data_IF_063901688174
#
_entry.id   IF_063901688174
#
_cell.length_a   1.000
_cell.length_b   1.000
_cell.length_c   1.000
_cell.angle_alpha   90.00
_cell.angle_beta   90.00
_cell.angle_gamma   90.00
#
_symmetry.space_group_name_H-M   'P 1'
#
loop_
_entity.id
_entity.type
_entity.pdbx_description
1 polymer ?
#
# COMPACT_ATOMS: atom_id res chain seq x y z
N UNK A 1 -23.33 -19.31 18.30
CA UNK A 1 -22.25 -19.19 18.22
C UNK A 1 -21.94 -17.49 17.71
N UNK A 2 -20.97 -16.75 18.08
CA UNK A 2 -20.81 -15.27 18.14
C UNK A 2 -19.98 -15.24 17.25
N UNK A 3 -20.88 -15.14 15.49
CA UNK A 3 -20.36 -14.76 14.43
C UNK A 3 -19.69 -13.85 14.52
N UNK A 4 -19.50 -12.69 14.97
CA UNK A 4 -18.98 -11.41 15.11
C UNK A 4 -17.22 -11.82 15.70
N UNK A 5 -17.00 -12.40 16.52
CA UNK A 5 -15.99 -13.68 17.27
C UNK A 5 -15.12 -14.13 16.21
N UNK A 6 -15.99 -14.52 15.39
CA UNK A 6 -15.72 -15.75 14.34
C UNK A 6 -14.64 -15.19 12.75
N UNK A 7 -15.56 -13.27 13.15
CA UNK A 7 -15.03 -12.85 11.78
C UNK A 7 -13.77 -11.65 11.73
N UNK A 8 -13.68 -11.53 13.40
CA UNK A 8 -12.74 -10.20 14.00
C UNK A 8 -12.45 -11.08 15.13
N UNK A 9 -11.67 -9.80 15.85
CA UNK A 9 -11.40 -9.22 17.37
C UNK A 9 -12.26 -8.29 17.83
N UNK A 10 -12.50 -7.97 19.14
CA UNK A 10 -11.99 -6.21 19.33
C UNK A 10 -11.64 -5.62 19.21
N UNK A 11 -11.82 -4.58 18.29
CA UNK A 11 -10.93 -3.42 17.87
C UNK A 11 -9.94 -3.16 19.26
N UNK A 12 -8.60 -2.91 18.99
CA UNK A 12 -8.08 -2.27 19.08
C UNK A 12 -8.27 -0.97 20.18
N UNK A 13 -7.51 -0.34 21.45
CA UNK A 13 -8.08 0.93 21.37
C UNK A 13 -7.38 1.90 20.60
N UNK A 14 -8.62 3.00 20.35
CA UNK A 14 -8.23 4.36 19.29
C UNK A 14 -7.26 5.45 20.37
N UNK A 15 -6.51 5.73 20.06
CA UNK A 15 -5.43 6.77 20.55
C UNK A 15 -6.34 7.98 20.09
N UNK A 16 -6.81 9.04 21.00
CA UNK A 16 -6.73 10.28 20.17
C UNK A 16 -5.74 11.20 19.52
N UNK A 17 -5.66 10.52 18.30
CA UNK A 17 -4.48 11.09 17.67
C UNK A 17 -5.33 12.19 16.54
N UNK A 18 -4.38 13.04 15.85
CA UNK A 18 -4.90 14.20 15.00
C UNK A 18 -5.70 13.86 13.90
N UNK A 19 -6.30 14.60 13.33
CA UNK A 19 -6.99 13.71 12.55
C UNK A 19 -6.06 13.77 10.28
N UNK A 20 -5.53 14.38 11.07
CA UNK A 20 -4.27 14.13 9.77
C UNK A 20 -3.40 12.58 9.61
N UNK A 21 -3.14 12.67 11.42
CA UNK A 21 -2.57 11.19 10.78
C UNK A 21 -3.40 10.10 10.90
N UNK A 22 -4.65 10.06 11.51
CA UNK A 22 -5.40 9.26 12.10
C UNK A 22 -7.27 9.88 11.17
N UNK A 23 -7.16 9.72 9.71
CA UNK A 23 -8.30 10.23 8.63
C UNK A 23 -9.72 9.72 9.15
N UNK A 24 -9.83 7.86 9.41
CA UNK A 24 -11.00 7.71 9.49
C UNK A 24 -11.63 7.60 10.52
N UNK A 25 -13.16 7.71 10.13
CA UNK A 25 -13.88 7.76 11.61
C UNK A 25 -13.66 6.69 12.68
N UNK A 26 -13.04 6.26 13.96
CA UNK A 26 -13.74 5.14 14.69
C UNK A 26 -14.42 4.27 14.20
N UNK A 27 -15.42 4.48 14.24
CA UNK A 27 -16.74 3.60 13.59
C UNK A 27 -16.31 2.55 12.41
N UNK A 28 -15.70 3.25 11.54
CA UNK A 28 -15.35 2.82 10.52
C UNK A 28 -14.08 1.59 10.45
N UNK A 29 -13.13 2.41 11.51
CA UNK A 29 -11.81 1.18 11.88
C UNK A 29 -12.30 0.35 12.76
N UNK A 30 -13.49 0.12 13.72
CA UNK A 30 -13.77 -0.25 14.48
C UNK A 30 -14.43 -1.67 13.44
N UNK A 31 -15.42 -1.16 12.54
CA UNK A 31 -15.73 -2.17 11.58
C UNK A 31 -14.89 -3.09 10.92
N UNK A 32 -14.08 -1.93 10.35
CA UNK A 32 -12.65 -3.25 9.75
C UNK A 32 -11.96 -4.23 10.11
N UNK A 33 -11.59 -3.93 11.72
CA UNK A 33 -10.91 -5.01 12.97
C UNK A 33 -12.20 -6.17 13.16
N UNK A 34 -13.48 -5.79 13.51
CA UNK A 34 -14.48 -6.66 13.34
C UNK A 34 -15.02 -7.93 12.25
N UNK A 35 -14.95 -7.22 10.78
CA UNK A 35 -14.68 -8.01 10.05
C UNK A 35 -12.94 -8.07 9.24
N UNK A 36 -12.05 -8.05 10.28
CA UNK A 36 -10.81 -8.51 9.55
C UNK A 36 -10.19 -9.50 8.72
N UNK A 37 -10.94 -10.23 8.98
CA UNK A 37 -11.05 -12.03 7.79
C UNK A 37 -11.50 -11.92 6.59
N UNK A 38 -12.57 -11.07 7.00
CA UNK A 38 -13.14 -10.47 5.31
C UNK A 38 -12.51 -10.15 4.77
N UNK A 39 -11.70 -8.35 5.20
CA UNK A 39 -10.84 -7.71 4.79
C UNK A 39 -9.69 -8.76 3.99
N UNK A 40 -8.87 -9.73 4.84
CA UNK A 40 -8.40 -10.97 4.83
C UNK A 40 -8.35 -11.40 3.52
N UNK A 41 -9.16 -11.85 3.09
CA UNK A 41 -9.86 -13.42 2.18
C UNK A 41 -9.86 -11.85 0.69
N UNK A 42 -10.23 -10.63 0.77
CA UNK A 42 -10.63 -9.81 -0.21
C UNK A 42 -9.23 -9.61 -0.85
N UNK A 43 -8.33 -9.60 0.55
CA UNK A 43 -6.90 -8.67 -0.25
C UNK A 43 -6.01 -10.04 -0.75
N UNK A 44 -6.09 -10.93 -0.19
CA UNK A 44 -6.02 -12.43 -0.71
C UNK A 44 -6.49 -12.82 -2.18
N UNK A 45 -7.37 -12.05 -2.31
CA UNK A 45 -8.23 -12.44 -3.20
C UNK A 45 -7.46 -11.52 -4.63
N UNK A 46 -7.52 -10.22 -4.07
CA UNK A 46 -6.45 -9.25 -4.55
C UNK A 46 -5.30 -9.99 -5.36
N UNK A 47 -4.58 -10.13 -4.14
CA UNK A 47 -3.12 -10.46 -4.21
C UNK A 47 -2.53 -11.39 -5.98
N UNK A 48 -4.13 -12.45 -5.45
CA UNK A 48 -4.07 -13.61 -6.65
C UNK A 48 -4.77 -12.63 -7.83
N UNK A 49 -5.19 -11.94 -7.90
CA UNK A 49 -5.88 -10.88 -9.55
C UNK A 49 -4.62 -10.54 -9.58
N UNK A 50 -3.95 -10.08 -8.94
CA UNK A 50 -2.56 -8.92 -9.38
C UNK A 50 -1.39 -9.97 -9.75
N UNK A 51 -1.16 -11.10 -8.85
CA UNK A 51 -0.38 -12.14 -9.52
C UNK A 51 -0.55 -12.44 -11.13
N UNK A 52 -1.81 -12.96 -11.27
CA UNK A 52 -2.40 -13.27 -12.74
C UNK A 52 -2.29 -11.73 -13.91
N UNK A 53 -2.87 -10.49 -13.26
CA UNK A 53 -2.11 -9.59 -13.82
C UNK A 53 -1.22 -9.25 -14.71
N UNK A 54 0.22 -9.82 -13.15
CA UNK A 54 1.87 -9.15 -13.56
C UNK A 54 2.41 -10.54 -14.67
N UNK A 55 1.30 -11.33 -14.97
CA UNK A 55 1.56 -12.55 -15.44
C UNK A 55 2.50 -12.62 -17.07
N UNK A 56 2.43 -11.64 -17.47
CA UNK A 56 3.32 -11.40 -18.65
C UNK A 56 4.25 -10.44 -18.47
N UNK A 57 4.80 -9.68 -17.49
CA UNK A 57 5.55 -9.14 -16.62
C UNK A 57 6.82 -10.48 -16.58
N UNK A 58 6.06 -11.42 -15.72
CA UNK A 58 6.99 -12.10 -14.61
C UNK A 58 7.66 -13.76 -15.80
N UNK A 59 6.72 -13.28 -17.31
CA UNK A 59 7.39 -13.84 -18.66
C UNK A 59 8.44 -13.23 -19.20
N UNK A 60 8.17 -11.74 -19.24
CA UNK A 60 9.32 -10.78 -19.86
C UNK A 60 10.18 -10.80 -19.35
N UNK A 61 10.41 -10.74 -17.74
CA UNK A 61 12.19 -10.42 -17.20
C UNK A 61 12.39 -11.66 -16.46
N UNK A 62 13.78 -11.97 -16.21
CA UNK A 62 14.21 -13.19 -15.39
C UNK A 62 13.75 -13.09 -14.25
N UNK A 63 13.84 -14.41 -13.96
CA UNK A 63 13.27 -15.06 -12.28
C UNK A 63 13.76 -14.44 -11.33
N UNK A 64 15.22 -13.93 -10.97
CA UNK A 64 15.71 -13.37 -10.16
C UNK A 64 15.34 -12.20 -9.53
N UNK A 65 14.49 -11.18 -10.67
CA UNK A 65 13.87 -9.98 -10.63
C UNK A 65 12.41 -10.06 -10.35
N UNK A 66 11.71 -11.58 -10.16
CA UNK A 66 10.66 -11.45 -9.35
C UNK A 66 10.04 -11.02 -8.24
N UNK A 67 10.62 -10.87 -7.09
CA UNK A 67 10.68 -10.12 -6.05
C UNK A 67 10.52 -8.90 -6.17
N UNK A 68 10.95 -7.90 -7.15
CA UNK A 68 10.89 -6.48 -7.36
C UNK A 68 9.72 -6.32 -8.62
N UNK A 69 8.91 -7.40 -8.97
CA UNK A 69 7.88 -7.00 -9.99
C UNK A 69 6.49 -7.18 -9.48
N UNK A 70 5.70 -7.61 -8.33
CA UNK A 70 4.57 -7.49 -7.66
C UNK A 70 4.48 -6.47 -6.67
N UNK A 71 3.83 -5.23 -7.25
CA UNK A 71 3.43 -4.39 -6.66
C UNK A 71 2.80 -4.40 -5.92
N UNK A 72 1.63 -3.83 -6.00
CA UNK A 72 0.09 -3.87 -6.04
C UNK A 72 -0.28 -5.54 -5.08
N UNK A 73 0.36 -6.49 -5.74
CA UNK A 73 -0.04 -7.70 -5.22
C UNK A 73 1.00 -7.95 -3.84
N UNK A 74 2.03 -7.28 -3.27
CA UNK A 74 2.79 -7.63 -2.42
C UNK A 74 1.84 -6.72 -1.77
N UNK A 75 1.67 -5.39 -1.63
CA UNK A 75 1.09 -5.03 -0.74
C UNK A 75 -0.14 -5.10 -0.64
N UNK A 76 -1.28 -5.71 -1.51
CA UNK A 76 -2.54 -6.65 -0.65
C UNK A 76 -1.90 -7.61 0.16
N UNK A 77 -0.77 -8.69 -0.21
CA UNK A 77 -0.78 -9.48 0.71
C UNK A 77 -0.07 -8.97 2.02
N UNK A 78 0.97 -8.09 2.16
CA UNK A 78 1.25 -7.58 3.28
C UNK A 78 0.27 -7.27 4.12
N UNK A 79 -0.84 -6.32 3.67
CA UNK A 79 -1.69 -6.09 4.96
C UNK A 79 -2.62 -6.93 5.04
N UNK A 80 -2.83 -8.01 4.38
CA UNK A 80 -3.59 -9.29 4.42
C UNK A 80 -3.05 -10.04 5.75
N UNK A 81 -1.40 -10.42 5.67
CA UNK A 81 -0.70 -10.71 6.74
C UNK A 81 -0.80 -10.10 7.65
N UNK A 82 -0.39 -8.20 7.39
CA UNK A 82 -0.56 -7.37 9.11
C UNK A 82 -1.68 -7.82 9.90
N UNK A 83 -3.25 -7.92 9.36
CA UNK A 83 -3.97 -8.13 9.60
C UNK A 83 -4.44 -9.06 10.33
N UNK A 84 -4.45 -10.11 9.55
CA UNK A 84 -4.42 -11.55 10.16
C UNK A 84 -3.32 -12.07 11.05
N UNK A 85 -2.21 -11.41 11.21
CA UNK A 85 -1.44 -11.62 12.36
C UNK A 85 -1.92 -10.97 13.65
N UNK A 86 -2.34 -9.77 13.13
CA UNK A 86 -3.31 -9.15 14.53
C UNK A 86 -4.52 -9.89 15.06
N UNK A 87 -5.37 -10.86 14.03
CA UNK A 87 -6.15 -11.42 14.31
C UNK A 87 -5.74 -12.44 14.97
N UNK A 88 -4.67 -12.65 14.88
CA UNK A 88 -4.12 -14.17 15.61
C UNK A 88 -3.35 -13.90 17.04
N UNK A 89 -2.95 -12.32 17.28
CA UNK A 89 -2.32 -11.93 18.74
C UNK A 89 -1.23 -12.21 18.21
N UNK A 90 -0.43 -12.10 16.69
CA UNK A 90 1.27 -12.09 16.54
C UNK A 90 1.49 -11.07 16.10
N UNK A 91 0.62 -9.52 16.62
CA UNK A 91 1.42 -8.27 15.74
C UNK A 91 2.72 -7.66 15.09
N UNK A 92 2.85 -7.26 14.56
CA UNK A 92 4.39 -6.80 14.09
C UNK A 92 4.55 -5.58 13.52
N UNK A 93 5.31 -4.37 14.23
CA UNK A 93 5.26 -3.67 13.66
C UNK A 93 5.83 -2.89 12.39
N UNK A 94 7.54 -3.95 12.44
CA UNK A 94 7.50 -3.93 11.08
C UNK A 94 7.29 -4.59 9.49
N UNK A 95 5.79 -5.58 10.03
CA UNK A 95 4.88 -5.98 8.83
C UNK A 95 3.80 -5.13 8.69
N UNK A 96 3.62 -4.33 9.84
CA UNK A 96 2.31 -3.23 9.58
C UNK A 96 2.61 -2.42 8.94
N UNK A 97 4.28 -1.69 9.23
CA UNK A 97 5.01 -0.64 8.45
C UNK A 97 5.20 -0.70 6.80
N UNK A 98 5.34 -2.21 7.02
CA UNK A 98 5.71 -2.80 5.60
C UNK A 98 4.37 -2.41 4.38
N UNK A 99 3.48 -2.94 5.17
CA UNK A 99 2.06 -3.04 4.84
C UNK A 99 1.46 -1.81 4.36
N UNK A 100 1.91 -0.81 5.31
CA UNK A 100 1.31 0.81 5.49
C UNK A 100 2.34 1.24 4.32
N UNK A 101 3.39 1.14 4.13
CA UNK A 101 3.94 1.83 2.74
C UNK A 101 3.20 1.52 1.57
N UNK A 102 3.19 0.04 1.17
CA UNK A 102 2.78 -0.25 0.37
C UNK A 102 1.21 -0.06 -0.02
N UNK A 103 0.71 -0.09 0.80
CA UNK A 103 -0.96 0.42 0.65
C UNK A 103 -1.27 1.65 0.12
N UNK A 104 -0.05 2.68 0.59
CA UNK A 104 -0.21 3.77 0.58
C UNK A 104 0.16 4.56 -0.88
N UNK A 105 1.36 4.10 -0.91
CA UNK A 105 2.09 3.80 -2.25
C UNK A 105 1.78 3.51 -3.33
N UNK A 106 1.58 2.63 -3.38
CA UNK A 106 1.05 1.78 -4.68
C UNK A 106 -0.58 2.16 -4.66
N UNK A 107 -1.57 2.24 -3.81
CA UNK A 107 -2.82 2.55 -3.70
C UNK A 107 -2.76 3.90 -4.46
N UNK A 108 -1.89 4.75 -3.84
CA UNK A 108 -2.09 5.72 -5.03
C UNK A 108 -1.48 5.74 -6.07
N UNK A 109 -0.15 5.40 -6.22
CA UNK A 109 0.82 5.43 -7.73
C UNK A 109 -0.01 4.57 -8.70
N UNK A 110 -1.48 3.74 -8.63
CA UNK A 110 -2.21 2.67 -9.83
C UNK A 110 -3.35 3.86 -10.05
N UNK A 111 -4.08 4.65 -9.27
CA UNK A 111 -5.15 5.74 -9.27
C UNK A 111 -4.46 6.93 -10.31
N UNK A 112 -3.21 7.49 -10.12
CA UNK A 112 -2.32 8.28 -10.73
C UNK A 112 -2.03 8.28 -12.11
N UNK A 113 -1.47 6.96 -12.21
CA UNK A 113 -1.05 6.80 -13.38
C UNK A 113 -2.45 6.53 -14.49
N UNK A 114 -3.44 5.98 -13.87
CA UNK A 114 -4.58 5.60 -14.46
C UNK A 114 -5.45 6.92 -14.89
N UNK A 115 -5.24 8.12 -14.27
CA UNK A 115 -5.83 9.12 -14.40
C UNK A 115 -4.81 9.95 -15.65
N UNK A 116 -3.90 10.24 -15.24
CA UNK A 116 -3.06 10.49 -16.20
C UNK A 116 -2.67 10.34 -17.88
N UNK A 117 -2.82 8.59 -17.73
CA UNK A 117 -3.07 7.80 -18.92
C UNK A 117 -4.41 7.75 -18.87
N UNK A 118 -5.27 8.32 -18.70
CA UNK A 118 -6.83 7.52 -18.60
C UNK A 118 -7.06 7.45 -20.23
N UNK A 119 -7.09 7.83 -21.32
CA UNK A 119 -7.29 7.56 -22.58
C UNK A 119 -6.93 6.12 -22.93
N UNK A 120 -6.32 5.97 -22.67
CA UNK A 120 -4.95 4.67 -23.43
C UNK A 120 -5.66 3.21 -22.29
N UNK A 121 -5.84 3.95 -20.92
CA UNK A 121 -6.15 3.06 -20.18
C UNK A 121 -7.26 2.21 -19.91
N UNK A 122 -8.41 3.22 -20.49
CA UNK A 122 -9.88 2.88 -21.01
C UNK A 122 -9.83 1.86 -21.96
N UNK A 123 -9.20 2.22 -23.41
CA UNK A 123 -9.37 1.53 -24.36
C UNK A 123 -8.90 -0.03 -24.21
N UNK A 124 -7.44 -0.38 -23.37
CA UNK A 124 -6.98 -1.63 -23.03
C UNK A 124 -7.69 -1.83 -22.04
N UNK A 125 -7.72 -1.60 -20.91
CA UNK A 125 -8.66 -2.47 -20.01
C UNK A 125 -10.14 -2.66 -20.19
N UNK A 126 -11.15 -1.76 -20.86
CA UNK A 126 -12.21 -1.01 -21.10
C UNK A 126 -12.56 -0.94 -19.51
N UNK A 127 -13.56 0.28 -19.16
CA UNK A 127 -14.59 0.71 -18.10
C UNK A 127 -14.67 0.00 -16.73
N UNK A 128 -15.16 -1.48 -17.18
CA UNK A 128 -15.30 -2.50 -15.92
C UNK A 128 -14.01 -2.58 -15.04
N UNK A 129 -12.63 -2.91 -15.80
CA UNK A 129 -11.29 -3.00 -15.22
C UNK A 129 -10.85 -1.73 -15.12
N UNK A 130 -10.72 -0.81 -15.75
CA UNK A 130 -10.22 0.30 -15.50
C UNK A 130 -11.37 0.91 -13.88
N UNK A 131 -12.35 0.74 -13.50
CA UNK A 131 -12.83 1.35 -12.90
C UNK A 131 -12.81 0.54 -11.65
N UNK A 132 -12.79 -1.09 -11.47
CA UNK A 132 -12.31 -2.09 -10.65
C UNK A 132 -10.69 -1.32 -10.06
N UNK A 133 -9.34 -1.39 -11.01
CA UNK A 133 -8.25 -1.05 -10.25
C UNK A 133 -8.12 0.37 -9.90
N UNK A 134 -9.08 1.46 -10.28
CA UNK A 134 -8.99 2.53 -9.60
C UNK A 134 -9.98 2.65 -7.77
N UNK A 135 -10.80 1.95 -8.16
CA UNK A 135 -11.60 1.89 -6.88
C UNK A 135 -10.71 0.97 -5.70
N UNK A 136 -10.16 0.16 -6.29
CA UNK A 136 -9.62 -1.11 -5.00
C UNK A 136 -8.29 -0.84 -4.97
N UNK A 137 -7.78 -0.03 -5.69
CA UNK A 137 -6.36 0.81 -4.53
C UNK A 137 -6.65 1.91 -4.26
N UNK A 138 -7.61 2.92 -4.62
CA UNK A 138 -8.08 3.78 -3.30
C UNK A 138 -8.37 3.21 -2.38
N UNK A 139 -9.36 2.18 -1.79
CA UNK A 139 -9.49 1.03 -0.62
C UNK A 139 -8.40 0.78 -0.20
N UNK A 140 -7.49 0.29 -0.96
CA UNK A 140 -5.73 -0.22 -0.62
C UNK A 140 -5.31 1.29 0.53
N UNK A 141 -5.59 2.37 0.01
CA UNK A 141 -5.21 3.68 0.45
C UNK A 141 -5.96 3.82 1.99
N UNK A 142 -7.23 3.37 1.67
CA UNK A 142 -8.22 3.67 3.40
C UNK A 142 -8.22 2.41 4.18
N UNK A 143 -8.12 1.34 3.87
CA UNK A 143 -7.47 0.68 4.63
C UNK A 143 -6.23 0.62 5.49
N UNK A 144 -5.20 1.42 5.29
CA UNK A 144 -4.03 1.24 5.09
C UNK A 144 -3.77 2.42 6.89
N UNK A 145 -4.97 3.06 6.95
CA UNK A 145 -4.97 3.87 7.95
C UNK A 145 -5.62 3.05 8.77
N UNK A 146 -6.28 1.69 8.88
CA UNK A 146 -6.40 1.29 10.31
C UNK A 146 -5.31 0.59 11.09
N UNK A 147 -4.04 0.59 10.78
CA UNK A 147 -2.97 0.18 10.67
C UNK A 147 -2.15 0.83 12.11
N UNK A 148 -2.64 2.31 11.90
CA UNK A 148 -1.95 3.02 13.31
C UNK A 148 -2.43 2.90 14.93
N UNK A 149 -3.66 1.69 14.88
CA UNK A 149 -3.92 1.17 15.85
C UNK A 149 -3.70 0.07 16.42
N UNK A 150 -2.92 -1.12 15.82
CA UNK A 150 -1.80 -2.21 15.70
C UNK A 150 -0.37 -1.88 15.82
N UNK A 151 0.05 -0.46 15.89
CA UNK A 151 1.25 -0.06 15.65
C UNK A 151 1.79 1.13 16.21
N UNK A 152 2.52 0.95 16.22
CA UNK A 152 3.22 2.83 16.42
C UNK A 152 3.99 3.36 15.72
N UNK A 153 4.36 2.46 14.74
CA UNK A 153 5.33 2.83 13.63
C UNK A 153 7.20 2.99 14.40
N UNK A 154 7.97 2.23 15.17
CA UNK A 154 8.98 2.28 15.65
C UNK A 154 9.74 2.75 14.49
N UNK A 155 10.84 3.52 14.77
CA UNK A 155 11.61 4.19 13.85
C UNK A 155 12.33 3.01 12.98
N UNK A 156 12.54 1.90 13.46
CA UNK A 156 13.23 0.38 13.10
C UNK A 156 12.69 0.02 11.85
N UNK A 157 10.65 -0.12 12.82
CA UNK A 157 10.04 -1.02 11.59
C UNK A 157 10.16 0.59 10.27
N UNK A 158 9.74 1.81 10.59
CA UNK A 158 9.70 2.84 9.55
C UNK A 158 11.23 2.61 8.29
N UNK A 159 12.03 2.88 9.15
CA UNK A 159 13.56 2.41 8.47
C UNK A 159 13.71 1.02 7.33
N UNK A 160 13.22 0.09 7.95
CA UNK A 160 12.91 -1.16 6.75
C UNK A 160 11.98 -0.96 5.73
N UNK A 161 10.89 -0.55 6.08
CA UNK A 161 9.66 -0.21 4.97
C UNK A 161 10.51 0.76 3.87
N UNK A 162 10.91 1.76 4.49
CA UNK A 162 11.61 3.11 3.39
C UNK A 162 13.09 2.20 2.73
N UNK A 163 13.83 1.71 3.56
CA UNK A 163 14.87 0.94 2.55
C UNK A 163 13.74 -0.10 1.33
N UNK A 164 13.14 -0.69 1.53
CA UNK A 164 12.59 -2.54 0.97
C UNK A 164 11.58 -0.93 -0.05
N UNK A 165 11.20 -0.07 0.10
CA UNK A 165 10.16 0.91 -0.96
C UNK A 165 11.04 1.75 -1.63
N UNK A 166 12.10 1.67 -0.82
CA UNK A 166 13.37 2.64 -1.89
C UNK A 166 14.08 1.99 -3.15
N UNK A 167 14.43 0.60 -2.65
CA UNK A 167 14.87 -0.09 -3.65
C UNK A 167 13.94 -0.69 -4.21
N UNK A 168 12.69 -0.86 -4.56
CA UNK A 168 11.44 -0.96 -4.91
C UNK A 168 11.33 0.22 -5.90
N UNK A 169 11.45 1.53 -5.34
CA UNK A 169 11.40 2.85 -6.31
C UNK A 169 12.50 2.84 -7.49
N UNK A 170 13.85 2.55 -6.95
CA UNK A 170 15.15 2.31 -8.07
C UNK A 170 14.62 1.59 -9.28
N UNK A 171 14.52 -0.05 -8.43
CA UNK A 171 14.17 -1.16 -9.73
C UNK A 171 13.16 -0.59 -10.75
N UNK A 172 11.80 0.00 -10.46
CA UNK A 172 11.28 0.01 -11.04
C UNK A 172 11.35 1.16 -12.08
N UNK A 173 12.20 2.29 -11.75
CA UNK A 173 12.36 3.84 -12.33
C UNK A 173 13.45 3.69 -12.86
N UNK A 174 15.06 3.30 -12.34
CA UNK A 174 16.35 3.72 -12.51
C UNK A 174 17.16 2.99 -13.04
N UNK A 175 17.31 1.83 -11.88
CA UNK A 175 18.33 1.06 -11.78
C UNK A 175 17.78 -0.15 -11.98
N UNK A 176 18.00 -0.88 -13.27
CA UNK A 176 17.04 -2.39 -13.73
C UNK A 176 18.94 -2.98 -12.78
N UNK A 177 19.17 -3.83 -11.97
CA UNK A 177 20.30 -4.64 -11.61
C UNK A 177 20.65 -5.59 -12.76
N UNK A 178 19.58 -5.98 -13.40
CA UNK A 178 19.63 -7.46 -14.42
C UNK A 178 18.31 -7.29 -15.34
N UNK A 179 18.54 -7.28 -16.40
CA UNK A 179 17.30 -6.58 -18.25
C UNK A 179 16.97 -5.22 -17.84
N UNK A 180 15.59 -5.03 -17.37
CA UNK A 180 14.77 -3.67 -17.23
C UNK A 180 14.63 -3.63 -16.58
N UNK A 181 14.41 -2.23 -16.14
CA UNK A 181 13.07 -1.93 -15.08
C UNK A 181 11.96 -2.20 -14.95
N UNK A 182 11.61 -2.60 -13.26
CA UNK A 182 10.58 -3.08 -12.53
C UNK A 182 8.95 -3.18 -12.87
N UNK A 183 9.33 -1.40 -13.55
CA UNK A 183 8.12 -0.97 -13.12
C UNK A 183 6.49 -1.71 -13.55
N UNK A 184 5.65 -1.17 -13.14
CA UNK A 184 4.16 -1.77 -13.75
C UNK A 184 4.24 -2.01 -15.06
N UNK A 185 3.52 -2.23 -16.14
CA UNK A 185 3.24 -1.62 -17.28
C UNK A 185 2.38 -0.58 -17.90
N UNK A 186 3.07 0.07 -18.09
CA UNK A 186 2.29 1.73 -18.80
C UNK A 186 1.73 0.98 -20.38
N UNK A 187 -0.01 2.18 -20.47
CA UNK A 187 -0.15 2.06 -21.88
C UNK A 187 0.51 2.71 -22.91
N UNK A 188 1.14 3.52 -22.10
CA UNK A 188 2.29 4.11 -23.50
C UNK A 188 3.62 3.79 -23.56
N UNK A 189 4.28 3.88 -24.55
CA UNK A 189 6.05 3.63 -24.48
C UNK A 189 6.67 4.48 -23.58
N UNK A 190 7.76 3.72 -22.46
CA UNK A 190 8.52 4.82 -21.80
C UNK A 190 9.11 6.20 -22.63
N UNK A 191 9.84 5.94 -23.15
CA UNK A 191 10.29 7.14 -23.99
C UNK A 191 8.95 8.30 -24.75
N UNK A 192 7.95 7.78 -24.88
CA UNK A 192 6.69 8.96 -25.55
C UNK A 192 6.83 10.23 -24.39
N UNK A 193 7.03 10.95 -25.59
CA UNK A 193 6.68 12.66 -25.54
C UNK A 193 5.65 12.78 -24.52
N UNK A 194 5.63 13.47 -22.79
CA UNK A 194 4.38 13.70 -21.93
C UNK A 194 5.25 15.27 -21.70
N UNK A 195 4.27 16.24 -22.09
CA UNK A 195 4.30 17.62 -21.80
C UNK A 195 5.74 17.64 -22.28
N UNK A 196 6.55 17.98 -20.70
CA UNK A 196 8.13 18.67 -21.19
C UNK A 196 9.27 17.61 -20.73
N UNK A 197 8.23 16.19 -20.59
CA UNK A 197 9.17 15.12 -20.37
C UNK A 197 8.92 13.69 -21.26
N UNK A 198 9.11 12.51 -20.65
CA UNK A 198 8.20 11.36 -21.04
C UNK A 198 7.76 10.67 -19.99
N UNK A 199 6.54 9.35 -20.45
CA UNK A 199 5.90 8.99 -19.49
C UNK A 199 6.62 8.39 -18.74
N UNK A 200 7.88 7.42 -18.47
CA UNK A 200 8.55 6.71 -17.96
C UNK A 200 8.48 8.08 -16.82
N UNK A 201 9.39 9.02 -17.26
CA UNK A 201 9.85 10.32 -16.40
C UNK A 201 8.23 10.86 -15.31
N UNK A 202 7.34 10.74 -16.29
CA UNK A 202 5.90 11.14 -14.99
C UNK A 202 5.46 10.26 -13.71
N UNK A 203 5.58 8.89 -14.71
CA UNK A 203 5.69 7.76 -13.65
C UNK A 203 6.45 7.72 -12.12
N UNK A 204 7.56 8.14 -12.79
CA UNK A 204 8.43 8.07 -11.56
C UNK A 204 8.50 9.05 -10.73
N UNK A 205 8.15 10.09 -11.39
CA UNK A 205 7.97 11.60 -10.09
C UNK A 205 6.84 11.16 -9.17
N UNK A 206 5.89 10.67 -10.10
CA UNK A 206 4.85 9.97 -9.48
C UNK A 206 5.24 9.32 -8.08
N UNK A 207 5.80 8.15 -8.32
CA UNK A 207 6.14 7.07 -7.65
C UNK A 207 7.14 7.80 -6.26
N UNK A 208 8.25 8.65 -6.75
CA UNK A 208 9.28 9.50 -5.74
C UNK A 208 8.10 9.83 -4.58
N UNK A 209 7.77 10.70 -4.58
CA UNK A 209 6.53 11.47 -4.19
C UNK A 209 5.59 10.48 -3.21
N UNK A 210 5.06 9.66 -4.11
CA UNK A 210 4.18 8.87 -3.00
C UNK A 210 5.49 7.33 -2.07
N UNK A 211 6.28 7.65 -2.58
CA UNK A 211 7.60 6.83 -1.70
C UNK A 211 7.24 8.13 -0.49
N UNK A 212 7.88 9.19 -0.26
CA UNK A 212 7.77 9.61 0.24
C UNK A 212 6.71 10.37 1.57
N UNK A 213 5.65 10.50 0.92
CA UNK A 213 4.61 10.35 1.55
C UNK A 213 3.93 9.28 3.27
N UNK A 214 4.42 7.79 2.53
CA UNK A 214 3.96 6.81 3.66
C UNK A 214 4.77 7.30 4.51
N UNK A 215 6.35 7.64 4.17
CA UNK A 215 7.42 8.08 5.54
C UNK A 215 7.10 9.19 6.25
N UNK A 216 6.63 10.32 5.80
CA UNK A 216 6.31 11.26 6.75
C UNK A 216 5.52 10.95 7.36
N UNK A 217 4.13 10.35 6.78
CA UNK A 217 2.82 9.72 7.52
C UNK A 217 3.34 8.57 8.84
N UNK A 218 3.85 7.94 8.79
CA UNK A 218 4.56 6.95 9.45
C UNK A 218 5.09 7.49 10.79
N UNK A 219 5.79 8.50 10.52
CA UNK A 219 6.65 9.59 11.49
C UNK A 219 6.18 10.20 11.89
N UNK A 220 5.00 10.86 11.64
CA UNK A 220 3.79 11.79 11.83
C UNK A 220 3.26 11.23 12.99
N UNK A 221 2.83 9.75 12.40
CA UNK A 221 1.86 9.34 13.83
C UNK A 221 2.41 8.66 14.68
N UNK A 222 4.08 8.60 14.72
CA UNK A 222 4.66 8.27 16.05
C UNK A 222 4.68 9.38 16.39
N UNK A 223 5.23 10.28 16.06
CA UNK A 223 5.49 11.71 16.99
C UNK A 223 3.98 11.89 17.50
N UNK A 224 2.68 11.68 17.45
CA UNK A 224 1.63 11.89 17.72
C UNK A 224 1.59 11.67 19.18
N UNK A 225 1.33 10.07 18.62
CA UNK A 225 1.21 8.45 19.73
C UNK A 225 2.15 9.33 21.05
N UNK A 226 3.52 9.21 20.60
CA UNK A 226 4.35 9.52 21.34
C UNK A 226 4.17 11.06 22.88
N UNK A 227 3.89 11.67 21.97
CA UNK A 227 3.43 13.30 22.18
C UNK A 227 1.60 12.90 22.89
N UNK A 228 1.12 12.25 23.06
CA UNK A 228 -0.13 12.09 23.73
C UNK A 228 -0.14 11.76 24.71
N UNK A 229 0.97 10.46 24.81
CA UNK A 229 1.35 9.62 26.22
C UNK A 229 2.03 10.45 27.04
N UNK A 230 3.44 11.25 26.21
CA UNK A 230 4.14 11.98 27.44
C UNK A 230 2.87 12.99 28.05
N UNK A 231 2.06 13.71 27.31
CA UNK A 231 0.54 14.40 28.09
C UNK A 231 -0.13 13.79 29.27
N UNK A 232 -0.44 12.25 28.96
CA UNK A 232 -1.28 11.65 30.05
C UNK A 232 -0.17 11.07 31.17
N UNK A 233 1.23 11.00 31.04
CA UNK A 233 2.04 10.77 32.11
C UNK A 233 2.40 12.17 33.01
N UNK A 234 2.05 13.41 32.58
CA UNK A 234 2.44 14.92 33.14
C UNK A 234 0.69 15.27 34.17
N UNK A 235 0.01 14.52 33.88
CA UNK A 235 -1.68 14.91 34.59
C UNK A 235 -1.78 13.75 35.45
#
# INVERSE_FOLDING_TARGET
>A
MDIVGALGRDPPDRESLPRWVAPLPKRLEDVAFRFAWVIVVINLVGTAFGFWYYRFQFRALPTEMWLFIPDSPGATLLIALALGAWALGRSSDTLAALAFFGNVKLGLWTPYVLVVFWPEFLAVNGPGLYAFLLVSHLAMVVQAFVLHRITDFPLRAVAIATAWYTVDLLMDYFVPVIGDVTHTALPYADGEPWFTTTVLQVAAAGAVVLTVIPLFWTLGTRIATLRRRAGDLGT
#
